data_IF_612247076022
#
_entry.id   IF_612247076022
#
_cell.length_a   1.000
_cell.length_b   1.000
_cell.length_c   1.000
_cell.angle_alpha   90.00
_cell.angle_beta   90.00
_cell.angle_gamma   90.00
#
_symmetry.space_group_name_H-M   'P 1'
#
loop_
_entity.id
_entity.type
_entity.pdbx_description
1 polymer ?
#
# COMPACT_ATOMS: atom_id res chain seq x y z
N UNK A 1 -10.31 15.81 12.71
CA UNK A 1 -10.54 15.07 13.21
C UNK A 1 -9.00 14.96 14.34
N UNK A 2 -9.08 14.82 15.78
CA UNK A 2 -8.22 14.70 16.50
C UNK A 2 -7.46 13.79 16.62
N UNK A 3 -6.78 12.89 15.64
CA UNK A 3 -6.13 11.92 16.06
C UNK A 3 -4.66 11.17 16.33
N UNK A 4 -4.59 12.55 17.49
CA UNK A 4 -2.96 12.79 18.15
C UNK A 4 -2.76 11.75 19.02
N UNK A 5 -3.91 11.16 19.29
CA UNK A 5 -3.66 10.36 20.81
C UNK A 5 -4.06 8.51 20.38
N UNK A 6 -3.23 7.89 20.27
CA UNK A 6 -4.16 6.39 20.08
C UNK A 6 -5.30 6.14 21.21
N UNK A 7 -6.50 5.44 20.41
CA UNK A 7 -7.51 5.33 21.27
C UNK A 7 -6.66 3.64 21.80
N UNK A 8 -7.65 3.05 23.07
CA UNK A 8 -6.82 1.75 23.98
C UNK A 8 -6.66 1.33 23.18
N UNK A 9 -5.33 0.54 22.91
CA UNK A 9 -5.70 -0.67 21.96
C UNK A 9 -5.44 -1.89 22.74
N UNK A 10 -5.63 -2.09 23.89
CA UNK A 10 -5.94 -3.31 24.48
C UNK A 10 -4.55 -4.22 24.60
N UNK A 11 -4.73 -5.28 24.49
CA UNK A 11 -3.29 -6.01 24.31
C UNK A 11 -2.88 -6.01 22.92
N UNK A 12 -1.52 -5.81 23.26
CA UNK A 12 -1.19 -5.43 22.12
C UNK A 12 -0.38 -6.50 21.20
N UNK A 13 -0.57 -7.85 21.92
CA UNK A 13 -0.53 -9.01 21.12
C UNK A 13 -1.57 -9.23 20.28
N UNK A 14 -2.81 -8.86 20.52
CA UNK A 14 -3.97 -9.21 19.94
C UNK A 14 -4.36 -8.52 19.27
N UNK A 15 -3.73 -7.14 19.15
CA UNK A 15 -3.45 -5.81 18.21
C UNK A 15 -2.77 -6.25 17.10
N UNK A 16 -1.24 -6.72 17.22
CA UNK A 16 -0.45 -7.08 16.37
C UNK A 16 -1.17 -8.33 15.70
N UNK A 17 -1.96 -9.33 16.29
CA UNK A 17 -2.30 -10.22 15.31
C UNK A 17 -3.46 -9.70 14.32
N UNK A 18 -4.50 -8.85 14.73
CA UNK A 18 -5.22 -8.52 14.18
C UNK A 18 -4.66 -7.17 12.96
N UNK A 19 -3.83 -6.43 13.16
CA UNK A 19 -3.10 -5.51 12.47
C UNK A 19 -2.00 -6.41 11.09
N UNK A 20 -1.84 -7.71 11.15
CA UNK A 20 -1.13 -8.44 10.41
C UNK A 20 -2.01 -8.59 9.59
N UNK A 21 -3.20 -9.24 9.75
CA UNK A 21 -4.20 -10.43 9.12
C UNK A 21 -4.53 -9.16 8.23
N UNK A 22 -5.22 -7.98 8.78
CA UNK A 22 -5.97 -6.77 8.16
C UNK A 22 -4.49 -5.99 7.27
N UNK A 23 -3.34 -5.97 7.61
CA UNK A 23 -2.06 -6.01 6.25
C UNK A 23 -1.87 -7.00 5.30
N UNK A 24 -2.22 -8.18 5.25
CA UNK A 24 -2.29 -9.56 4.55
C UNK A 24 -3.63 -9.26 3.92
N UNK A 25 -4.68 -8.93 4.14
CA UNK A 25 -5.98 -8.74 3.05
C UNK A 25 -5.66 -7.75 2.07
N UNK A 26 -4.80 -6.51 2.90
CA UNK A 26 -4.69 -5.50 1.72
C UNK A 26 -3.38 -5.72 0.63
N UNK A 27 -2.22 -7.12 0.78
CA UNK A 27 -1.67 -7.17 -0.15
C UNK A 27 -2.29 -8.09 -1.59
N UNK A 28 -2.15 -7.48 -2.77
CA UNK A 28 -2.20 -8.84 -3.94
C UNK A 28 -2.02 -10.20 -3.62
N UNK A 29 -2.95 -11.30 -3.96
CA UNK A 29 -2.93 -12.40 -4.03
C UNK A 29 -1.49 -13.14 -3.96
N UNK A 30 -0.55 -12.68 -4.98
CA UNK A 30 0.66 -13.15 -5.13
C UNK A 30 2.11 -12.96 -3.88
N UNK A 31 1.25 -12.10 -3.30
CA UNK A 31 2.18 -11.72 -1.74
C UNK A 31 1.97 -12.77 -0.75
N UNK A 32 0.55 -13.52 -1.01
CA UNK A 32 -0.16 -14.15 -0.03
C UNK A 32 0.65 -15.62 0.13
N UNK A 33 2.20 -15.86 0.56
CA UNK A 33 1.93 -17.75 0.53
C UNK A 33 1.65 -17.66 1.99
N UNK A 34 1.30 -19.25 1.25
CA UNK A 34 0.07 -19.87 2.73
C UNK A 34 0.78 -20.31 3.92
N UNK A 35 0.81 -19.75 5.10
CA UNK A 35 1.44 -20.03 6.31
C UNK A 35 2.96 -18.74 6.44
N UNK A 36 2.84 -18.21 5.90
CA UNK A 36 4.37 -16.86 6.17
C UNK A 36 3.64 -15.80 6.95
N UNK A 37 4.40 -15.54 7.93
CA UNK A 37 4.11 -14.15 8.51
C UNK A 37 4.26 -13.01 7.89
N UNK A 38 5.21 -12.68 6.62
CA UNK A 38 5.77 -12.43 6.22
C UNK A 38 5.11 -12.16 4.21
N UNK A 39 4.67 -11.24 3.85
CA UNK A 39 4.11 -11.80 2.22
C UNK A 39 5.59 -11.83 1.90
N UNK A 40 5.10 -12.17 0.16
CA UNK A 40 6.82 -12.72 -0.36
C UNK A 40 6.93 -11.54 -1.15
N UNK A 41 8.36 -11.20 -1.65
CA UNK A 41 8.80 -9.93 -1.95
C UNK A 41 8.84 -9.73 -3.82
N UNK A 42 8.79 -11.34 -4.60
CA UNK A 42 9.06 -11.52 -5.51
C UNK A 42 7.75 -11.72 -6.63
N UNK A 43 7.14 -10.15 -6.65
CA UNK A 43 5.96 -9.78 -7.25
C UNK A 43 5.54 -8.81 -8.57
N UNK A 44 5.18 -9.88 -9.30
CA UNK A 44 5.28 -8.95 -10.77
C UNK A 44 4.08 -7.39 -10.56
N UNK A 45 4.89 -6.55 -11.52
CA UNK A 45 4.33 -5.18 -11.56
C UNK A 45 3.29 -4.90 -11.72
N UNK A 46 2.45 -5.52 -12.51
CA UNK A 46 1.13 -5.61 -13.14
C UNK A 46 0.08 -5.79 -12.11
N UNK A 47 0.71 -6.45 -10.43
CA UNK A 47 -0.57 -6.86 -9.75
C UNK A 47 -0.62 -5.59 -8.17
N UNK A 48 0.17 -4.37 -8.39
CA UNK A 48 0.17 -3.55 -7.45
C UNK A 48 -0.62 -2.12 -7.82
N UNK A 49 -1.82 -2.64 -9.37
CA UNK A 49 -2.67 -1.89 -9.79
C UNK A 49 -3.83 -1.62 -8.66
N UNK A 50 -3.96 -2.84 -8.78
CA UNK A 50 -5.70 -3.13 -7.49
C UNK A 50 -5.27 -2.51 -6.17
N UNK A 51 -3.96 -2.12 -5.38
CA UNK A 51 -3.59 -1.38 -4.43
C UNK A 51 -3.29 0.24 -4.58
N UNK A 52 -3.37 0.47 -5.74
CA UNK A 52 -3.38 2.21 -6.20
C UNK A 52 -4.49 2.60 -6.37
N UNK A 53 -5.90 2.14 -6.07
CA UNK A 53 -7.38 2.60 -5.86
C UNK A 53 -7.07 3.13 -3.83
N UNK A 54 -6.86 4.61 -3.94
CA UNK A 54 -6.43 5.33 -3.01
C UNK A 54 -7.87 6.01 -3.00
N UNK A 55 -8.72 6.05 -1.92
CA UNK A 55 -9.18 7.08 -1.57
C UNK A 55 -8.79 8.19 -0.79
N UNK A 56 -9.95 9.00 -0.27
CA UNK A 56 -8.85 10.26 0.68
C UNK A 56 -8.15 10.16 1.73
N UNK A 57 -8.47 8.80 2.42
CA UNK A 57 -7.75 8.83 3.24
C UNK A 57 -7.12 7.76 3.37
N UNK A 58 -6.42 6.94 2.47
CA UNK A 58 -6.17 6.09 2.19
C UNK A 58 -4.91 4.97 2.78
N UNK A 59 -3.53 5.14 2.33
CA UNK A 59 -2.64 5.05 3.41
C UNK A 59 -2.06 5.18 4.73
N UNK A 60 -2.62 6.67 5.05
CA UNK A 60 -2.51 7.26 5.90
C UNK A 60 -3.15 6.88 7.18
N UNK A 61 -4.27 6.07 6.92
CA UNK A 61 -4.99 5.23 7.98
C UNK A 61 -3.93 4.20 8.52
N UNK A 62 -3.20 3.47 7.42
CA UNK A 62 -2.05 2.57 7.63
C UNK A 62 -1.02 3.17 8.71
N UNK A 63 -0.59 3.97 8.14
CA UNK A 63 0.84 4.21 8.89
C UNK A 63 0.69 5.31 10.36
N UNK A 64 -0.78 5.85 10.22
CA UNK A 64 -1.40 6.34 11.73
C UNK A 64 -1.59 5.25 13.03
N UNK A 65 -1.76 3.87 12.41
CA UNK A 65 -2.46 2.70 13.24
C UNK A 65 -0.97 2.02 13.39
N UNK A 66 0.15 1.69 12.51
CA UNK A 66 1.40 1.43 13.02
C UNK A 66 2.12 2.42 13.59
N UNK A 67 2.06 3.48 13.28
CA UNK A 67 2.57 4.53 14.88
C UNK A 67 1.96 4.30 16.14
N UNK A 68 0.74 4.05 16.15
CA UNK A 68 0.10 3.91 17.40
C UNK A 68 0.98 2.75 17.68
N UNK A 69 1.01 1.39 17.43
CA UNK A 69 1.60 0.34 17.42
C UNK A 69 2.81 0.37 17.77
N UNK A 70 3.78 1.18 17.60
CA UNK A 70 5.29 1.52 17.72
C UNK A 70 5.22 2.25 18.67
N UNK A 71 4.55 2.95 19.57
CA UNK A 71 4.11 4.09 20.34
C UNK A 71 3.93 3.19 21.88
N UNK A 72 3.22 1.87 21.26
CA UNK A 72 2.89 1.05 22.31
C UNK A 72 3.86 -0.03 22.59
N UNK A 73 4.81 -0.34 21.63
CA UNK A 73 5.81 -1.30 21.76
C UNK A 73 6.73 -0.94 22.79
N UNK A 74 6.59 -2.12 24.18
CA UNK A 74 7.79 -1.90 25.44
C UNK A 74 8.67 -2.84 25.58
N UNK A 75 8.46 -4.19 24.69
CA UNK A 75 9.66 -4.90 25.12
C UNK A 75 10.43 -5.28 23.41
N UNK A 76 11.51 -5.86 24.07
CA UNK A 76 12.65 -5.71 22.44
C UNK A 76 11.44 -6.88 21.44
N UNK A 77 11.05 -7.56 21.68
CA UNK A 77 9.71 -8.55 21.42
C UNK A 77 8.75 -7.88 20.19
N UNK A 78 8.10 -7.01 20.76
CA UNK A 78 7.07 -6.33 20.30
C UNK A 78 7.74 -5.42 19.51
N UNK A 79 8.91 -4.85 19.85
CA UNK A 79 9.81 -3.80 19.17
C UNK A 79 10.12 -4.46 17.67
N UNK A 80 10.74 -5.67 17.76
CA UNK A 80 11.16 -6.16 17.05
C UNK A 80 10.09 -6.51 16.15
N UNK A 81 8.85 -7.35 15.88
CA UNK A 81 8.14 -7.20 15.51
C UNK A 81 6.90 -6.05 14.85
N UNK A 82 7.20 -4.74 15.51
CA UNK A 82 6.80 -3.49 14.47
C UNK A 82 7.80 -3.55 13.64
N UNK A 83 9.21 -3.45 14.09
CA UNK A 83 10.11 -2.86 12.99
C UNK A 83 10.17 -4.00 11.48
N UNK A 84 9.56 -5.34 11.83
CA UNK A 84 9.70 -6.04 10.63
C UNK A 84 8.25 -5.80 9.75
N UNK A 85 7.32 -5.57 10.29
CA UNK A 85 6.09 -5.06 9.63
C UNK A 85 6.24 -3.53 9.04
N UNK A 86 6.90 -2.43 9.47
CA UNK A 86 7.31 -1.37 9.12
C UNK A 86 8.40 -1.30 7.88
N UNK A 87 9.24 -2.57 7.95
CA UNK A 87 10.10 -2.71 6.83
C UNK A 87 9.10 -3.29 5.36
N UNK A 88 8.05 -4.26 5.92
CA UNK A 88 7.39 -4.87 4.76
C UNK A 88 6.48 -3.67 4.19
N UNK A 89 6.23 -2.74 5.32
CA UNK A 89 5.26 -1.39 4.37
C UNK A 89 6.11 -0.76 3.75
N UNK A 90 7.23 0.00 4.67
CA UNK A 90 8.25 0.42 3.05
C UNK A 90 8.36 -0.12 1.64
N UNK A 91 8.83 -1.09 1.73
CA UNK A 91 9.12 -2.06 0.77
C UNK A 91 7.76 -1.50 -0.13
N UNK A 92 6.57 -2.23 0.73
CA UNK A 92 5.17 -2.06 -0.51
C UNK A 92 5.21 -0.52 -1.34
N UNK A 93 5.15 0.44 -0.22
CA UNK A 93 5.14 1.82 -0.58
C UNK A 93 6.07 2.29 -1.68
N UNK A 94 7.23 1.81 -1.78
CA UNK A 94 8.37 1.67 -2.81
C UNK A 94 7.72 1.62 -3.76
N UNK A 95 7.07 -0.19 -4.05
CA UNK A 95 7.18 -0.58 -5.08
C UNK A 95 5.82 0.52 -5.85
N UNK A 96 4.81 0.59 -5.06
CA UNK A 96 3.61 2.07 -5.64
C UNK A 96 3.98 2.89 -6.32
N UNK A 97 5.32 3.48 -5.20
CA UNK A 97 5.80 5.11 -6.04
C UNK A 97 6.49 4.89 -7.38
N UNK A 98 7.25 3.72 -7.37
CA UNK A 98 7.95 3.33 -8.74
C UNK A 98 7.00 2.84 -9.88
N UNK A 99 5.89 2.58 -9.45
CA UNK A 99 4.88 2.07 -10.69
C UNK A 99 4.00 3.58 -10.89
N UNK A 100 3.93 4.50 -9.59
CA UNK A 100 3.08 5.46 -10.03
C UNK A 100 4.29 6.74 -11.18
N UNK A 101 5.73 6.22 -10.80
CA UNK A 101 6.49 6.41 -11.87
C UNK A 101 6.32 6.34 -13.38
N UNK A 102 6.45 5.03 -13.67
CA UNK A 102 6.28 4.39 -14.71
C UNK A 102 4.76 4.91 -15.67
N UNK A 103 3.87 4.79 -14.78
CA UNK A 103 2.65 5.10 -15.47
C UNK A 103 2.48 6.70 -15.79
N UNK A 104 3.08 7.54 -15.10
CA UNK A 104 3.22 8.99 -15.81
C UNK A 104 4.56 9.19 -17.03
N UNK A 105 5.67 8.51 -16.95
CA UNK A 105 5.94 8.76 -18.07
C UNK A 105 5.59 7.97 -19.34
N UNK A 106 5.11 6.78 -19.43
CA UNK A 106 4.06 6.40 -20.26
C UNK A 106 3.45 7.77 -21.12
N UNK A 107 2.76 8.35 -20.02
CA UNK A 107 1.91 9.56 -20.47
C UNK A 107 2.37 10.97 -21.45
N UNK A 108 3.77 11.08 -20.95
CA UNK A 108 4.28 12.13 -21.38
C UNK A 108 5.23 11.56 -22.73
N UNK A 109 5.30 10.28 -23.37
CA UNK A 109 5.85 9.69 -24.38
C UNK A 109 4.59 10.14 -25.75
N UNK A 110 3.32 10.69 -25.34
CA UNK A 110 2.48 10.33 -26.19
C UNK A 110 1.95 11.50 -26.99
N UNK A 111 2.29 12.69 -26.03
CA UNK A 111 2.00 13.99 -26.55
C UNK A 111 2.60 14.34 -28.12
N UNK A 112 3.33 13.28 -28.92
CA UNK A 112 3.89 13.39 -30.67
C UNK A 112 3.11 13.01 -31.12
N UNK A 113 1.63 12.56 -30.79
CA UNK A 113 0.86 11.77 -32.26
C UNK A 113 -0.47 12.55 -31.91
N UNK A 114 -0.54 13.79 -32.41
CA UNK A 114 -1.82 14.42 -32.88
C UNK A 114 -2.49 13.68 -33.90
N UNK A 115 -3.61 12.34 -33.43
CA UNK A 115 -4.81 12.21 -34.17
C UNK A 115 -5.51 13.22 -34.98
N UNK A 116 -5.19 13.00 -36.53
CA UNK A 116 -5.83 14.17 -37.11
C UNK A 116 -7.38 14.36 -37.04
N UNK A 117 -8.17 15.33 -36.25
CA UNK A 117 -8.94 15.84 -36.37
C UNK A 117 -9.87 14.76 -37.39
N UNK A 118 -10.98 13.55 -36.50
CA UNK A 118 -12.09 12.92 -36.96
C UNK A 118 -13.16 14.33 -37.77
N UNK A 119 -12.82 14.31 -39.23
CA UNK A 119 -13.48 15.22 -40.40
C UNK A 119 -14.90 14.43 -39.89
N UNK A 120 -15.49 15.07 -39.63
CA UNK A 120 -17.43 14.41 -39.56
C UNK A 120 -17.59 14.22 -41.28
N UNK A 121 -17.39 13.55 -41.93
CA UNK A 121 -18.00 13.06 -42.83
C UNK A 121 -19.57 12.76 -43.09
N UNK A 122 -20.63 13.51 -43.11
CA UNK A 122 -21.84 13.45 -43.13
C UNK A 122 -22.05 13.95 -44.70
N UNK A 123 -22.08 13.01 -45.42
CA UNK A 123 -22.73 12.71 -46.89
C UNK A 123 -23.04 11.53 -46.77
N UNK A 124 -24.11 11.26 -46.96
CA UNK A 124 -25.52 11.73 -47.42
C UNK A 124 -27.13 11.22 -47.58
#
# INVERSE_FOLDING_TARGET
>A
RKLSRPPPLGKLETYSTMWNAWWRVLQPACRVETGSRLSSRNVPGEKWRELMKGGEDGFSFLLLSLAWWIEKAKTKGQQAECQRVLKDVSWVLEQLVAKLKEDTEDTEEDEGRHPKRCDIFFDQ
#
